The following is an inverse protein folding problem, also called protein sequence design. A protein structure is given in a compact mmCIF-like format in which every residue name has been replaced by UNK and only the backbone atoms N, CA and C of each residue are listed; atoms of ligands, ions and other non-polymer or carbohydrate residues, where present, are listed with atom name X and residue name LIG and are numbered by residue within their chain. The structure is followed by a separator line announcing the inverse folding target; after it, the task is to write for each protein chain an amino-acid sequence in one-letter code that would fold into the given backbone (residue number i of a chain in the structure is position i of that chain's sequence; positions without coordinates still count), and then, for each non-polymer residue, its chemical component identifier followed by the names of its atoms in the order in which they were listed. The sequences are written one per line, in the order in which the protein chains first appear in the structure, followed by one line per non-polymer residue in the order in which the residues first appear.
data_IF_533541656726
#
_entry.id   IF_533541656726
#
_cell.length_a   1.000
_cell.length_b   1.000
_cell.length_c   1.000
_cell.angle_alpha   90.00
_cell.angle_beta   90.00
_cell.angle_gamma   90.00
#
_symmetry.space_group_name_H-M   'P 1'
#
loop_
_entity.id
_entity.type
_entity.pdbx_description
1 polymer ?
#
# COMPACT_ATOMS: atom_id res chain seq x y z
N UNK A 1 13.85 20.00 29.52
CA UNK A 1 13.29 19.12 28.80
C UNK A 1 12.57 18.98 27.69
N UNK A 2 12.89 18.40 26.53
CA UNK A 2 12.30 18.94 24.72
C UNK A 2 11.50 17.29 24.98
N UNK A 3 9.70 17.69 25.26
CA UNK A 3 9.16 16.64 24.79
C UNK A 3 8.57 16.72 23.54
N UNK A 4 9.11 15.73 22.49
CA UNK A 4 8.62 15.16 21.18
C UNK A 4 6.78 14.93 20.98
N UNK A 5 6.80 16.20 19.91
CA UNK A 5 4.68 15.43 19.93
C UNK A 5 4.82 14.56 19.33
N UNK A 6 3.55 13.84 18.63
CA UNK A 6 3.15 13.04 18.42
C UNK A 6 2.97 13.44 17.20
N UNK A 7 3.26 13.11 16.02
CA UNK A 7 3.10 13.19 14.55
C UNK A 7 1.83 13.58 14.78
N UNK A 8 1.67 14.58 13.52
CA UNK A 8 0.23 15.12 13.03
C UNK A 8 -0.10 13.57 12.03
N UNK A 9 -1.81 13.65 12.51
CA UNK A 9 -2.76 13.22 11.30
C UNK A 9 -2.45 13.57 9.67
N UNK A 10 -2.58 12.22 9.01
CA UNK A 10 -2.25 13.01 7.51
C UNK A 10 -3.70 13.96 7.28
N UNK A 11 -3.47 14.96 6.35
CA UNK A 11 -4.27 15.56 5.68
C UNK A 11 -4.18 14.98 3.96
N UNK A 12 -5.46 15.19 3.15
CA UNK A 12 -4.86 14.62 1.55
C UNK A 12 -3.44 14.93 1.11
N UNK A 13 -3.30 16.58 1.55
CA UNK A 13 -1.86 16.95 0.72
C UNK A 13 -0.65 15.94 1.30
N UNK A 14 -0.66 15.68 2.66
CA UNK A 14 0.41 14.78 3.16
C UNK A 14 0.22 13.69 2.94
N UNK A 15 -0.96 13.03 2.52
CA UNK A 15 -1.11 11.68 2.37
C UNK A 15 -0.73 11.32 0.48
N UNK A 16 -1.09 12.60 -0.28
CA UNK A 16 -0.87 12.62 -1.44
C UNK A 16 0.72 12.80 -1.46
N UNK A 17 2.08 13.28 -0.76
CA UNK A 17 2.96 13.74 -0.50
C UNK A 17 3.68 12.15 -0.01
N UNK A 18 2.86 11.34 0.73
CA UNK A 18 3.39 10.12 1.47
C UNK A 18 3.11 9.02 0.42
N UNK A 19 1.92 9.10 -0.65
CA UNK A 19 2.18 8.42 -1.12
C UNK A 19 3.03 8.18 -2.56
N UNK A 20 3.53 9.24 -3.34
CA UNK A 20 4.66 9.78 -4.09
C UNK A 20 5.89 9.71 -3.65
N UNK A 21 6.51 9.40 -2.35
CA UNK A 21 7.07 9.08 -1.56
C UNK A 21 7.60 7.84 -0.50
N UNK A 22 6.61 6.88 -1.00
CA UNK A 22 6.10 5.90 0.05
C UNK A 22 7.67 4.46 -0.79
N UNK A 23 8.22 4.99 -1.70
CA UNK A 23 9.45 4.33 -2.13
C UNK A 23 10.81 4.75 -1.34
N UNK A 24 10.95 5.93 -1.03
CA UNK A 24 11.97 6.23 -0.25
C UNK A 24 12.87 5.69 0.87
N UNK A 25 12.29 5.10 1.45
CA UNK A 25 12.63 4.18 2.97
C UNK A 25 13.28 2.66 2.32
N UNK A 26 12.68 2.45 1.35
CA UNK A 26 12.76 1.07 0.50
C UNK A 26 14.50 1.15 0.75
N UNK A 27 14.94 -0.29 1.35
CA UNK A 27 16.53 -0.23 1.62
C UNK A 27 16.69 -0.43 0.15
N UNK A 28 16.69 -1.69 -0.40
CA UNK A 28 16.95 -2.04 -1.75
C UNK A 28 16.73 -1.58 -2.99
N UNK A 29 18.72 -1.08 -3.17
CA UNK A 29 18.50 -0.14 -4.08
C UNK A 29 17.71 -0.36 -5.47
N UNK A 30 17.38 -0.99 -5.99
CA UNK A 30 17.02 -1.17 -7.17
C UNK A 30 15.31 -0.84 -7.41
N UNK A 31 14.73 -1.70 -6.05
CA UNK A 31 13.55 -1.26 -6.02
C UNK A 31 13.37 0.27 -5.84
N UNK A 32 13.98 0.98 -5.00
CA UNK A 32 13.87 2.03 -4.20
C UNK A 32 13.97 3.14 -5.94
N UNK A 33 14.97 2.76 -6.57
CA UNK A 33 15.01 3.29 -8.28
C UNK A 33 13.18 2.87 -8.50
N UNK A 34 12.81 1.96 -8.91
CA UNK A 34 12.12 1.22 -9.71
C UNK A 34 11.08 2.22 -9.17
N UNK A 35 10.77 2.75 -7.73
CA UNK A 35 9.76 3.39 -7.43
C UNK A 35 9.72 5.17 -7.69
N UNK A 36 11.18 5.21 -7.66
CA UNK A 36 11.55 7.07 -7.84
C UNK A 36 10.38 7.96 -7.91
N UNK A 37 10.12 7.52 -9.37
CA UNK A 37 9.00 8.69 -9.92
C UNK A 37 7.21 8.14 -9.74
N UNK A 38 7.34 7.09 -9.57
CA UNK A 38 5.58 6.56 -9.62
C UNK A 38 5.56 6.81 -8.21
N UNK A 39 6.20 5.81 -7.20
CA UNK A 39 5.70 5.97 -6.06
C UNK A 39 4.47 4.73 -5.40
N UNK A 40 3.68 5.24 -5.12
CA UNK A 40 2.42 4.32 -5.04
C UNK A 40 1.51 5.06 -5.73
N UNK A 41 1.44 4.59 -7.04
CA UNK A 41 -0.15 4.81 -7.91
C UNK A 41 0.58 6.57 -9.05
N UNK A 42 0.41 6.22 -9.90
CA UNK A 42 0.48 7.49 -10.17
C UNK A 42 -0.22 8.60 -10.02
N UNK A 43 1.06 9.92 -10.54
CA UNK A 43 -0.10 11.35 -9.88
C UNK A 43 -1.13 11.23 -10.40
N UNK A 44 -1.94 10.40 -11.74
CA UNK A 44 -3.55 10.82 -12.03
C UNK A 44 -4.38 9.82 -11.23
N UNK A 45 -3.77 8.81 -10.56
CA UNK A 45 -4.50 8.16 -9.37
C UNK A 45 -4.73 8.49 -8.31
N UNK A 46 -3.91 8.96 -7.62
CA UNK A 46 -3.39 8.71 -6.45
C UNK A 46 -4.76 9.58 -5.44
N UNK A 47 -5.40 10.84 -6.39
CA UNK A 47 -6.56 11.13 -5.33
C UNK A 47 -8.06 10.45 -5.96
N UNK A 48 -8.05 9.40 -6.68
CA UNK A 48 -8.62 8.47 -6.85
C UNK A 48 -8.38 7.33 -5.72
N UNK A 49 -7.77 6.73 -5.28
CA UNK A 49 -7.32 6.36 -4.14
C UNK A 49 -7.64 6.68 -2.76
N UNK A 50 -7.34 8.02 -2.15
CA UNK A 50 -8.35 8.45 -1.07
C UNK A 50 -9.27 8.36 -1.29
N UNK A 51 -9.77 9.18 -2.21
CA UNK A 51 -11.42 8.93 -2.79
C UNK A 51 -11.88 7.25 -2.34
N UNK A 52 -11.21 6.42 -2.68
CA UNK A 52 -11.97 4.96 -2.27
C UNK A 52 -11.86 4.51 -1.17
N UNK A 53 -10.90 4.79 -0.41
CA UNK A 53 -10.28 4.89 1.36
C UNK A 53 -12.21 5.39 1.96
N UNK A 54 -12.16 6.57 1.44
CA UNK A 54 -13.61 7.42 2.47
C UNK A 54 -14.62 6.70 1.99
N UNK A 55 -14.91 6.41 -0.07
CA UNK A 55 -15.88 5.87 -0.20
C UNK A 55 -16.45 4.83 0.91
N UNK A 56 -14.98 3.15 0.47
CA UNK A 56 -15.77 2.14 1.70
C UNK A 56 -15.57 2.89 2.79
N UNK A 57 -15.29 3.59 3.37
CA UNK A 57 -15.40 4.36 5.22
C UNK A 57 -14.23 3.40 6.02
N UNK A 58 -13.28 3.44 5.14
CA UNK A 58 -11.69 3.14 5.69
C UNK A 58 -11.13 4.52 6.51
N UNK A 59 -11.48 5.41 6.13
CA UNK A 59 -11.26 6.81 6.72
C UNK A 59 -12.23 7.40 6.55
N UNK A 60 -12.22 8.89 7.04
CA UNK A 60 -13.21 9.98 7.54
C UNK A 60 -12.52 10.99 7.21
N UNK A 61 -13.00 12.16 6.82
CA UNK A 61 -12.35 13.76 6.64
C UNK A 61 -13.35 14.06 8.40
N UNK A 62 -12.32 14.22 8.70
CA UNK A 62 -12.52 15.75 10.18
C UNK A 62 -11.61 16.70 9.69
N UNK A 63 -12.77 18.18 9.63
CA UNK A 63 -12.16 19.07 9.34
C UNK A 63 -11.22 18.92 8.10
N UNK A 64 -9.25 19.08 8.24
CA UNK A 64 -8.42 19.07 7.29
C UNK A 64 -8.31 17.53 7.55
N UNK A 65 -8.30 16.85 8.41
CA UNK A 65 -7.58 15.36 8.46
C UNK A 65 -8.06 14.25 8.04
N UNK A 66 -7.73 13.01 7.81
CA UNK A 66 -8.12 11.98 7.26
C UNK A 66 -8.02 11.23 8.75
N UNK A 67 -8.56 10.58 9.20
CA UNK A 67 -9.24 10.47 10.69
C UNK A 67 -9.72 8.39 10.15
N UNK A 68 -8.58 7.45 10.79
CA UNK A 68 -9.15 6.28 10.40
C UNK A 68 -10.66 5.66 11.34
N UNK A 69 -11.67 5.09 10.53
CA UNK A 69 -12.91 4.32 11.66
C UNK A 69 -11.97 3.22 11.86
N UNK A 70 -13.45 2.83 12.85
CA UNK A 70 -12.80 1.68 13.59
C UNK A 70 -13.25 0.22 12.42
N UNK A 71 -13.41 0.73 10.94
CA UNK A 71 -13.39 -0.45 10.06
C UNK A 71 -12.23 -0.35 9.83
N UNK A 72 -11.44 0.68 9.14
CA UNK A 72 -10.64 1.14 8.81
C UNK A 72 -9.15 -0.07 9.35
N UNK A 73 -9.46 0.46 10.86
CA UNK A 73 -8.60 0.34 11.54
C UNK A 73 -8.50 -1.15 12.07
N UNK A 74 -9.68 -1.68 11.82
CA UNK A 74 -9.80 -3.67 11.49
C UNK A 74 -9.55 -4.16 10.17
N UNK A 75 -9.43 -3.34 9.43
CA UNK A 75 -8.76 -3.88 7.97
C UNK A 75 -7.32 -3.26 7.81
N UNK A 76 -6.84 -2.54 8.57
CA UNK A 76 -5.00 -2.75 8.89
C UNK A 76 -4.64 -3.63 9.45
N UNK A 77 -5.10 -3.97 10.28
CA UNK A 77 -4.51 -4.99 11.77
C UNK A 77 -4.71 -6.44 11.24
N UNK A 78 -5.42 -6.41 9.89
CA UNK A 78 -5.62 -7.55 9.50
C UNK A 78 -4.45 -7.65 8.16
N UNK A 79 -3.80 -6.48 7.77
CA UNK A 79 -2.81 -6.76 6.73
C UNK A 79 -1.74 -6.39 7.28
N UNK A 80 -1.86 -5.16 7.91
CA UNK A 80 -0.53 -4.39 8.20
C UNK A 80 1.26 -5.35 8.40
N UNK A 81 0.89 -6.81 8.75
CA UNK A 81 2.22 -7.03 8.99
C UNK A 81 2.57 -8.16 8.02
N UNK A 82 1.36 -8.15 7.07
CA UNK A 82 1.59 -9.10 5.80
C UNK A 82 2.04 -8.10 4.32
N UNK A 83 2.88 -9.22 3.40
CA UNK A 83 3.64 -8.29 2.04
C UNK A 83 2.31 -7.50 1.54
N UNK A 84 1.07 -7.72 1.29
CA UNK A 84 0.08 -6.99 1.21
C UNK A 84 -0.06 -5.15 1.16
N UNK A 85 0.94 -4.85 2.58
CA UNK A 85 0.90 -3.47 2.87
C UNK A 85 2.08 -2.95 2.87
N UNK A 86 3.03 -3.88 1.87
CA UNK A 86 4.81 -3.07 2.23
C UNK A 86 4.65 -2.59 1.06
N UNK A 87 5.02 -0.94 0.68
CA UNK A 87 5.22 -0.77 -0.59
C UNK A 87 6.30 -1.48 -1.60
N UNK A 88 7.46 -2.21 -1.32
CA UNK A 88 8.27 -3.18 -1.50
C UNK A 88 7.13 -3.86 -2.98
N UNK A 89 6.28 -4.49 -2.52
CA UNK A 89 5.86 -4.97 -3.28
C UNK A 89 5.63 -4.26 -4.13
N UNK A 90 4.67 -3.34 -4.52
CA UNK A 90 4.61 -2.51 -5.63
C UNK A 90 5.78 -2.42 -6.60
N UNK A 91 7.33 -1.94 -5.64
CA UNK A 91 8.50 -1.89 -6.18
C UNK A 91 8.52 -3.08 -7.33
N UNK A 92 8.65 -4.21 -6.43
CA UNK A 92 8.87 -5.55 -6.96
C UNK A 92 8.27 -5.26 -8.37
N UNK A 93 7.13 -4.96 -8.61
CA UNK A 93 5.83 -5.09 -9.48
C UNK A 93 6.24 -3.83 -10.86
N UNK A 94 7.05 -2.99 -10.15
CA UNK A 94 6.91 -1.67 -11.77
C UNK A 94 8.34 -2.46 -12.17
N UNK A 95 9.68 -3.40 -11.11
CA UNK A 95 10.52 -3.83 -11.67
C UNK A 95 10.38 -4.38 -12.73
N UNK A 96 9.51 -5.71 -12.49
CA UNK A 96 9.12 -6.72 -13.35
C UNK A 96 8.32 -6.04 -14.79
N UNK A 97 7.81 -4.92 -14.25
CA UNK A 97 6.88 -3.93 -15.80
C UNK A 97 8.45 -3.84 -16.23
N UNK A 98 9.29 -2.77 -15.98
CA UNK A 98 10.03 -2.62 -16.66
C UNK A 98 11.09 -3.64 -17.08
N UNK A 99 11.10 -4.59 -16.83
CA UNK A 99 11.45 -5.85 -17.85
C UNK A 99 11.20 -6.20 -18.34
N UNK A 100 9.91 -6.52 -18.43
CA UNK A 100 8.79 -6.90 -19.85
C UNK A 100 8.90 -5.68 -20.59
N UNK A 101 9.01 -4.39 -20.17
CA UNK A 101 9.02 -3.51 -21.49
C UNK A 101 10.75 -3.51 -22.27
N UNK A 102 11.29 -3.93 -21.33
CA UNK A 102 13.02 -4.11 -22.05
C UNK A 102 12.86 -5.66 -22.68
N UNK A 103 11.82 -6.64 -22.87
CA UNK A 103 11.90 -7.80 -23.61
C UNK A 103 12.03 -8.70 -22.74
N UNK A 104 11.31 -8.93 -21.16
CA UNK A 104 11.56 -9.85 -20.61
C UNK A 104 10.00 -10.60 -20.71
N UNK A 105 9.87 -12.06 -20.61
CA UNK A 105 9.11 -12.33 -20.91
C UNK A 105 7.29 -12.44 -19.53
N UNK A 106 6.50 -11.87 -20.40
CA UNK A 106 5.21 -11.99 -19.56
C UNK A 106 4.81 -13.01 -18.59
N UNK A 107 4.98 -14.04 -19.39
CA UNK A 107 4.30 -15.42 -18.66
C UNK A 107 5.07 -15.32 -17.20
N UNK A 108 6.31 -15.45 -17.18
CA UNK A 108 6.76 -15.44 -15.68
C UNK A 108 5.95 -14.24 -14.23
N UNK A 109 6.18 -13.20 -14.81
CA UNK A 109 5.23 -12.48 -14.11
C UNK A 109 4.25 -12.40 -14.06
N UNK A 110 3.37 -13.08 -14.94
CA UNK A 110 1.65 -13.48 -14.54
C UNK A 110 1.64 -14.77 -14.24
N UNK A 111 3.11 -15.70 -14.06
CA UNK A 111 2.88 -17.23 -13.15
C UNK A 111 3.23 -16.41 -11.35
N UNK A 112 3.65 -15.65 -10.87
CA UNK A 112 4.48 -14.93 -9.77
C UNK A 112 3.02 -14.11 -9.26
N UNK A 113 2.37 -13.30 -10.20
CA UNK A 113 1.06 -12.66 -9.81
C UNK A 113 0.00 -13.42 -9.71
N UNK A 114 -0.14 -14.64 -10.05
CA UNK A 114 -0.84 -15.66 -10.19
C UNK A 114 -0.75 -16.51 -8.54
N UNK A 115 0.57 -16.80 -8.50
CA UNK A 115 0.31 -17.47 -7.07
C UNK A 115 0.74 -16.83 -5.78
N UNK A 116 1.11 -15.42 -5.58
CA UNK A 116 0.93 -14.53 -4.92
C UNK A 116 -0.12 -14.39 -4.35
N UNK A 117 -1.54 -14.21 -5.76
CA UNK A 117 -3.10 -13.74 -5.26
C UNK A 117 -3.20 -15.36 -4.68
N UNK A 118 -3.09 -16.32 -4.88
CA UNK A 118 -3.37 -17.32 -4.22
C UNK A 118 -2.91 -17.55 -2.81
N UNK A 119 -1.69 -17.15 -2.14
CA UNK A 119 -0.89 -17.19 -0.80
C UNK A 119 -1.74 -15.85 -0.09
N UNK A 120 -2.00 -15.22 -0.71
CA UNK A 120 -2.58 -14.17 0.29
C UNK A 120 -3.99 -14.37 0.32
N UNK A 121 -4.16 -14.30 -0.91
CA UNK A 121 -6.15 -15.08 -0.36
C UNK A 121 -6.61 -16.54 0.47
N UNK A 122 -5.34 -17.28 0.71
CA UNK A 122 -5.48 -17.88 1.94
C UNK A 122 -4.75 -17.45 3.06
N UNK A 123 -4.15 -16.95 3.22
CA UNK A 123 -3.60 -16.08 4.21
C UNK A 123 -4.81 -15.05 5.31
N UNK A 124 -5.49 -14.45 4.12
CA UNK A 124 -6.65 -13.88 4.63
C UNK A 124 -7.78 -13.92 4.95
N UNK A 125 -8.08 -15.86 3.99
CA UNK A 125 -9.23 -16.61 4.56
C UNK A 125 -8.80 -17.08 6.26
N UNK A 126 -7.66 -17.61 6.30
CA UNK A 126 -7.29 -17.88 7.68
C UNK A 126 -7.45 -16.80 8.56
N UNK A 127 -7.06 -15.84 8.64
CA UNK A 127 -6.94 -14.54 9.27
C UNK A 127 -8.70 -14.08 9.73
N UNK A 128 -9.51 -14.26 8.55
CA UNK A 128 -11.03 -13.48 8.51
C UNK A 128 -11.98 -15.02 9.62
N UNK A 129 -11.08 -15.84 9.52
CA UNK A 129 -12.09 -17.29 9.90
C UNK A 129 -10.86 -17.16 11.94
N UNK A 130 -10.10 -16.74 11.90
CA UNK A 130 -9.95 -16.51 13.47
C UNK A 130 -10.95 -14.88 13.97
N UNK A 131 -11.51 -14.55 13.51
CA UNK A 131 -11.93 -13.27 13.98
C UNK A 131 -13.01 -13.48 14.19
N UNK A 132 -13.94 -15.11 13.64
CA UNK A 132 -15.26 -15.55 13.78
C UNK A 132 -15.52 -16.59 15.20
N UNK A 133 -13.89 -16.73 15.93
CA UNK A 133 -13.82 -18.14 16.32
C UNK A 133 -13.58 -17.42 17.60
N UNK A 134 -14.16 -16.30 18.35
CA UNK A 134 -13.61 -15.50 19.76
C UNK A 134 -14.89 -15.10 20.02
#
# INVERSE_FOLDING_TARGET
EKQTKPKSLFNEASLLKALETSGKDIEDEELRYAMKDSGLGTPATRAAIIETLINREYVIREKRNLVPTTKGLAVYEVVKDKKIAQAELTGQWEKRLEEIRSGASVAEFKAEITEYTKTITSELLLAGVGMFSN
#
